data_IF_385774938272
#
_entry.id   IF_385774938272
#
_cell.length_a   1.000
_cell.length_b   1.000
_cell.length_c   1.000
_cell.angle_alpha   90.00
_cell.angle_beta   90.00
_cell.angle_gamma   90.00
#
_symmetry.space_group_name_H-M   'P 1'
#
loop_
_entity.id
_entity.type
_entity.pdbx_description
1 polymer ?
#
# COMPACT_ATOMS: atom_id res chain seq x y z
N UNK A 1 20.63 -6.96 10.31
CA UNK A 1 20.22 -6.20 10.79
C UNK A 1 18.83 -5.22 9.40
N UNK A 2 17.65 -5.82 9.65
CA UNK A 2 16.43 -5.50 9.08
C UNK A 2 16.08 -3.93 8.95
N UNK A 3 16.04 -3.51 8.48
CA UNK A 3 15.82 -2.07 8.00
C UNK A 3 14.27 -2.14 7.32
N UNK A 4 13.38 -2.58 8.39
CA UNK A 4 12.00 -2.03 7.73
C UNK A 4 11.58 -0.81 7.91
N UNK A 5 12.00 -0.09 6.53
CA UNK A 5 11.78 1.31 6.22
C UNK A 5 10.22 1.83 7.31
N UNK A 6 9.90 2.79 7.94
CA UNK A 6 8.87 3.12 8.70
C UNK A 6 7.97 3.09 7.86
N UNK A 7 6.37 2.44 7.87
CA UNK A 7 5.96 2.78 6.91
C UNK A 7 5.59 4.26 7.50
N UNK A 8 5.13 5.13 6.04
CA UNK A 8 4.55 6.16 6.33
C UNK A 8 3.80 6.56 6.87
N UNK A 9 3.17 7.60 7.31
CA UNK A 9 2.08 7.77 7.94
C UNK A 9 0.68 7.40 7.52
N UNK A 10 1.06 7.61 6.23
CA UNK A 10 -0.70 7.47 5.25
C UNK A 10 -0.76 5.92 5.48
N UNK A 11 0.30 5.21 4.95
CA UNK A 11 0.54 3.37 4.99
C UNK A 11 -0.16 2.90 6.17
N UNK A 12 0.38 3.61 7.23
CA UNK A 12 0.05 2.96 9.03
C UNK A 12 -1.86 3.37 9.01
N UNK A 13 -2.46 4.21 8.60
CA UNK A 13 -3.44 4.55 8.48
C UNK A 13 -4.27 3.56 7.80
N UNK A 14 -3.71 3.24 6.69
CA UNK A 14 -4.57 2.75 5.91
C UNK A 14 -4.39 1.27 6.25
N UNK A 15 -3.67 0.75 6.82
CA UNK A 15 -3.52 -0.80 7.21
C UNK A 15 -3.77 -0.70 8.32
N UNK A 16 -4.21 0.40 9.35
CA UNK A 16 -5.33 0.62 10.31
C UNK A 16 -6.87 0.43 9.78
N UNK A 17 -7.10 0.93 9.34
CA UNK A 17 -8.74 0.94 8.42
C UNK A 17 -9.09 -0.40 8.02
N UNK A 18 -8.10 -0.97 7.44
CA UNK A 18 -8.00 -2.07 6.36
C UNK A 18 -8.71 -3.35 7.92
N UNK A 19 -7.61 -3.78 8.49
CA UNK A 19 -7.69 -4.15 9.58
C UNK A 19 -9.09 -4.07 10.62
N UNK A 20 -9.63 -2.88 10.93
CA UNK A 20 -10.75 -2.53 11.77
C UNK A 20 -11.86 -3.05 10.70
N UNK A 21 -12.23 -2.45 9.21
CA UNK A 21 -13.03 -2.77 8.61
C UNK A 21 -13.39 -4.37 8.27
N UNK A 22 -11.91 -5.20 8.32
CA UNK A 22 -11.82 -6.71 8.63
C UNK A 22 -12.67 -7.18 9.66
N UNK A 23 -12.39 -6.40 10.84
CA UNK A 23 -12.94 -6.91 12.05
C UNK A 23 -14.61 -6.75 11.85
N UNK A 24 -14.48 -5.57 11.50
CA UNK A 24 -16.20 -5.35 11.33
C UNK A 24 -17.29 -6.47 10.68
N UNK A 25 -16.36 -6.63 9.04
CA UNK A 25 -17.04 -8.23 8.32
C UNK A 25 -16.95 -9.07 9.07
N UNK A 26 -16.68 -9.69 10.24
CA UNK A 26 -16.30 -10.71 10.63
C UNK A 26 -15.47 -11.57 10.09
N UNK A 27 -14.54 -11.19 8.69
CA UNK A 27 -13.48 -12.11 8.07
C UNK A 27 -12.74 -12.55 9.20
N UNK A 28 -11.90 -11.58 9.91
CA UNK A 28 -11.45 -12.54 10.75
C UNK A 28 -11.87 -12.95 12.03
N UNK A 29 -11.49 -13.92 12.83
CA UNK A 29 -12.17 -14.38 14.52
C UNK A 29 -11.28 -13.94 15.40
N UNK A 30 -10.13 -13.01 15.52
CA UNK A 30 -9.70 -12.70 16.65
C UNK A 30 -8.72 -11.54 16.09
N UNK A 31 -8.45 -10.97 16.75
CA UNK A 31 -7.59 -9.23 16.74
C UNK A 31 -6.27 -9.49 16.50
N UNK A 32 -5.73 -10.76 17.04
CA UNK A 32 -4.30 -11.03 16.92
C UNK A 32 -3.89 -11.40 14.81
N UNK A 33 -4.97 -12.02 14.61
CA UNK A 33 -4.89 -12.72 13.48
C UNK A 33 -4.82 -11.31 12.37
N UNK A 34 -6.06 -10.35 12.56
CA UNK A 34 -5.85 -9.30 11.33
C UNK A 34 -4.56 -8.22 11.78
N UNK A 35 -4.22 -8.01 13.01
CA UNK A 35 -3.11 -7.60 13.33
C UNK A 35 -1.99 -7.94 12.46
N UNK A 36 -1.62 -9.48 12.83
CA UNK A 36 -0.61 -10.04 11.80
C UNK A 36 -1.00 -9.68 10.51
N UNK A 37 -2.09 -10.32 9.79
CA UNK A 37 -2.01 -9.95 8.62
C UNK A 37 -1.91 -8.76 8.06
N UNK A 38 -2.21 -7.79 8.75
CA UNK A 38 -2.43 -6.25 8.33
C UNK A 38 -0.53 -5.41 8.56
N UNK A 39 0.07 -6.53 9.46
CA UNK A 39 1.13 -6.01 10.08
C UNK A 39 0.72 -4.54 11.00
N UNK A 40 0.10 -4.54 11.54
CA UNK A 40 0.09 -3.73 12.45
C UNK A 40 0.15 -4.32 13.89
N UNK A 41 0.52 -3.18 15.16
CA UNK A 41 0.69 -3.82 16.41
C UNK A 41 0.01 -3.89 17.03
N UNK A 42 -0.59 -5.13 17.50
CA UNK A 42 -1.68 -5.90 18.65
C UNK A 42 -2.11 -4.69 18.75
N UNK A 43 -1.47 -3.92 19.87
CA UNK A 43 -1.75 -2.41 20.68
C UNK A 43 -2.50 -1.17 19.46
N UNK A 44 -2.05 -1.50 19.08
CA UNK A 44 -3.03 -0.18 17.74
C UNK A 44 -4.19 -1.10 17.78
N UNK A 45 -4.64 -2.25 17.86
CA UNK A 45 -5.48 -2.51 17.82
C UNK A 45 -6.64 -2.92 18.97
N UNK A 46 -5.66 -3.30 19.84
CA UNK A 46 -6.07 -3.27 21.79
C UNK A 46 -6.52 -1.96 21.92
N UNK A 47 -5.64 -1.42 21.71
CA UNK A 47 -6.26 0.00 22.47
C UNK A 47 -7.66 1.32 21.81
N UNK A 48 -8.13 0.38 20.74
CA UNK A 48 -9.44 0.29 20.23
C UNK A 48 -10.51 0.64 21.43
N UNK A 49 -10.23 0.80 22.83
CA UNK A 49 -10.99 1.39 23.49
C UNK A 49 -10.46 2.85 23.51
N UNK A 50 -10.30 3.05 22.39
CA UNK A 50 -10.55 4.39 21.63
C UNK A 50 -12.25 4.50 22.12
N UNK A 51 -12.61 5.41 23.04
CA UNK A 51 -13.85 5.43 23.24
C UNK A 51 -14.60 6.50 21.91
N UNK A 52 -13.23 7.52 21.47
CA UNK A 52 -14.05 8.48 20.53
C UNK A 52 -13.23 8.27 19.42
N UNK A 53 -13.54 8.56 18.18
CA UNK A 53 -13.15 9.25 17.30
C UNK A 53 -11.52 10.27 17.36
N UNK A 54 -11.80 10.72 18.14
CA UNK A 54 -11.18 11.94 18.50
C UNK A 54 -9.89 11.51 19.05
N UNK A 55 -10.29 10.42 20.73
CA UNK A 55 -9.28 9.88 21.43
C UNK A 55 -7.63 8.84 20.07
N UNK A 56 -8.56 8.29 19.18
CA UNK A 56 -7.75 7.86 18.43
C UNK A 56 -7.20 9.25 16.80
N UNK A 57 -7.50 10.00 16.43
CA UNK A 57 -6.99 11.22 16.00
C UNK A 57 -5.90 11.64 16.92
N UNK A 58 -6.38 12.02 17.73
CA UNK A 58 -4.87 12.50 18.94
C UNK A 58 -4.20 11.53 18.90
N UNK A 59 -4.01 10.51 19.29
CA UNK A 59 -3.40 8.92 19.02
C UNK A 59 -2.48 8.96 18.16
N UNK A 60 -3.06 8.75 16.94
CA UNK A 60 -2.46 9.36 16.13
C UNK A 60 -1.47 10.38 15.27
N UNK A 61 -2.06 11.11 16.15
CA UNK A 61 -1.87 13.01 15.79
C UNK A 61 -2.80 13.05 14.72
N UNK A 62 -3.06 12.79 13.86
CA UNK A 62 -4.37 12.56 12.33
C UNK A 62 -5.28 13.98 13.08
N UNK A 63 -5.70 14.48 12.24
CA UNK A 63 -7.11 15.26 12.04
C UNK A 63 -8.39 14.99 12.19
N UNK A 64 -9.45 14.97 13.43
CA UNK A 64 -10.16 14.21 13.39
C UNK A 64 -11.03 13.51 12.03
N UNK A 65 -11.06 15.15 11.22
CA UNK A 65 -12.56 15.28 9.95
C UNK A 65 -11.62 14.10 8.95
N UNK A 66 -9.91 13.95 9.02
CA UNK A 66 -9.72 12.58 8.24
C UNK A 66 -9.68 11.79 8.88
N UNK A 67 -9.31 11.52 9.79
CA UNK A 67 -10.19 9.87 10.70
C UNK A 67 -11.04 9.93 9.97
N UNK A 68 -12.43 10.62 10.28
CA UNK A 68 -13.87 10.72 10.10
C UNK A 68 -14.21 9.88 9.10
N UNK A 69 -13.39 10.94 7.55
CA UNK A 69 -13.67 10.76 6.27
C UNK A 69 -12.99 9.04 5.76
N UNK A 70 -12.21 8.85 6.28
CA UNK A 70 -11.84 7.63 5.93
C UNK A 70 -12.63 6.63 6.49
N UNK A 71 -13.34 6.51 7.85
CA UNK A 71 -13.90 5.79 8.54
C UNK A 71 -15.69 5.44 7.91
N UNK A 72 -15.85 6.89 7.32
CA UNK A 72 -16.64 6.78 6.04
C UNK A 72 -16.39 6.05 4.60
N UNK A 73 -15.51 5.73 4.49
CA UNK A 73 -14.89 5.05 3.08
C UNK A 73 -14.52 5.77 2.35
N UNK A 74 -14.08 7.10 2.34
CA UNK A 74 -13.14 7.92 1.04
C UNK A 74 -12.14 7.10 1.19
N UNK A 75 -11.96 6.85 -0.28
CA UNK A 75 -10.61 6.36 -0.50
C UNK A 75 -9.29 7.70 -0.38
N UNK A 76 -7.77 6.81 -0.71
CA UNK A 76 -7.02 7.69 -0.77
C UNK A 76 -6.86 7.97 -1.95
N UNK A 77 -6.34 9.28 -1.85
CA UNK A 77 -6.13 10.03 -3.54
C UNK A 77 -5.06 9.10 -4.19
N UNK A 78 -3.95 8.17 -3.58
CA UNK A 78 -3.86 7.20 -4.45
C UNK A 78 -4.98 6.08 -5.27
N UNK A 79 -5.29 5.89 -4.30
CA UNK A 79 -6.57 4.76 -3.84
C UNK A 79 -7.62 5.49 -5.33
N UNK A 80 -8.11 6.41 -4.95
CA UNK A 80 -8.95 7.19 -5.98
C UNK A 80 -8.52 7.20 -7.44
N UNK A 81 -7.20 7.13 -7.50
CA UNK A 81 -6.30 8.03 -8.96
C UNK A 81 -5.68 7.11 -9.30
N UNK A 82 -5.90 5.40 -8.79
CA UNK A 82 -5.44 4.09 -9.04
C UNK A 82 -5.33 3.99 -10.94
N UNK A 83 -6.48 4.35 -11.03
CA UNK A 83 -6.72 3.92 -12.69
C UNK A 83 -6.07 5.12 -13.75
N UNK A 84 -5.78 6.10 -12.95
CA UNK A 84 -4.85 7.12 -13.81
C UNK A 84 -3.46 7.07 -13.62
N UNK A 85 -3.19 5.84 -12.43
CA UNK A 85 -1.48 5.57 -12.71
C UNK A 85 -1.02 4.86 -13.76
N UNK A 86 0.43 4.77 -13.72
CA UNK A 86 1.10 3.89 -15.05
C UNK A 86 1.03 2.49 -14.18
N UNK A 87 1.32 2.22 -13.07
CA UNK A 87 1.38 0.98 -12.39
C UNK A 87 0.23 1.24 -11.00
N UNK A 88 -0.31 0.15 -10.85
CA UNK A 88 -1.48 0.29 -9.58
C UNK A 88 -0.82 0.21 -8.28
N UNK A 89 -1.35 0.79 -7.29
CA UNK A 89 -0.71 1.20 -5.97
C UNK A 89 0.18 -0.09 -5.24
N UNK A 90 -0.30 -1.69 -5.78
CA UNK A 90 0.52 -3.02 -5.69
C UNK A 90 0.84 -3.66 -6.17
N UNK A 91 1.15 -2.76 -7.98
CA UNK A 91 2.41 -3.42 -8.35
C UNK A 91 3.76 -1.79 -7.68
N UNK A 92 2.89 -0.73 -7.40
CA UNK A 92 3.75 0.14 -7.13
C UNK A 92 4.96 -0.42 -5.71
N UNK A 93 4.18 -0.56 -4.43
CA UNK A 93 4.47 -1.79 -3.56
C UNK A 93 5.57 -2.91 -4.39
N UNK A 94 4.81 -3.16 -4.76
CA UNK A 94 6.07 -4.20 -5.03
C UNK A 94 7.60 -3.70 -5.59
N UNK A 95 7.08 -2.40 -6.51
CA UNK A 95 8.39 -2.10 -7.14
C UNK A 95 9.27 -1.03 -6.33
N UNK A 96 8.73 -0.68 -4.77
CA UNK A 96 9.29 -0.22 -3.80
C UNK A 96 10.43 -1.38 -2.50
N UNK A 97 9.63 -2.29 -2.90
CA UNK A 97 10.04 -3.21 -1.89
C UNK A 97 11.29 -4.18 -2.27
N UNK A 98 11.32 -4.12 -3.92
CA UNK A 98 12.33 -4.76 -4.90
C UNK A 98 13.55 -3.93 -4.84
N UNK A 99 13.13 -2.16 -4.81
CA UNK A 99 14.54 -1.21 -4.43
C UNK A 99 14.80 -1.17 -3.76
N UNK A 100 14.08 -0.83 -2.29
CA UNK A 100 14.64 -1.13 -0.94
C UNK A 100 15.19 -2.52 -0.47
N UNK A 101 15.11 -3.72 -1.29
CA UNK A 101 15.98 -4.90 -0.82
C UNK A 101 17.37 -4.83 -1.44
N UNK A 102 17.62 -4.19 -2.82
CA UNK A 102 18.68 -4.04 -3.75
C UNK A 102 19.36 -2.65 -3.11
N UNK A 103 18.97 -1.87 -2.42
CA UNK A 103 19.70 -0.55 -1.89
C UNK A 103 20.21 -0.86 -0.74
N UNK A 104 19.72 -1.95 0.58
CA UNK A 104 19.96 -2.13 1.12
C UNK A 104 21.49 -3.42 1.02
N UNK A 105 21.82 -3.80 -0.43
CA UNK A 105 22.28 -4.92 -0.47
C UNK A 105 23.82 -4.14 -0.78
N UNK A 106 23.75 -2.70 -1.22
CA UNK A 106 24.94 -1.85 -1.30
C UNK A 106 24.68 -1.56 -2.67
N UNK A 107 23.57 -1.76 -3.78
CA UNK A 107 24.01 -1.37 -4.79
C UNK A 107 22.66 -0.56 -5.22
N UNK A 108 22.94 0.69 -5.56
CA UNK A 108 21.15 1.63 -6.00
C UNK A 108 20.80 1.22 -7.24
N UNK A 109 19.33 1.18 -7.26
CA UNK A 109 19.14 0.89 -8.24
C UNK A 109 18.78 2.13 -9.54
N UNK A 110 19.40 1.68 -10.73
CA UNK A 110 19.55 2.69 -11.81
C UNK A 110 18.25 3.07 -12.21
N UNK A 111 18.04 4.70 -12.34
CA UNK A 111 17.20 4.75 -13.35
C UNK A 111 16.73 4.07 -13.96
N UNK A 112 17.45 3.37 -14.94
CA UNK A 112 16.84 2.55 -16.40
C UNK A 112 16.75 1.38 -15.83
N UNK A 113 16.99 0.63 -14.47
CA UNK A 113 16.88 -0.78 -13.94
C UNK A 113 15.64 -0.57 -13.91
N UNK A 114 14.66 0.85 -13.15
CA UNK A 114 13.89 0.79 -12.15
C UNK A 114 12.45 0.87 -13.28
N UNK A 115 12.97 1.45 -14.23
CA UNK A 115 11.89 1.85 -15.15
C UNK A 115 11.61 0.20 -16.09
N UNK A 116 12.37 -0.43 -16.15
CA UNK A 116 12.48 -1.96 -16.40
C UNK A 116 11.93 -3.01 -15.96
N UNK A 117 12.26 -2.75 -14.48
CA UNK A 117 11.50 -3.24 -13.51
C UNK A 117 10.21 -2.83 -13.39
N UNK A 118 9.56 -1.89 -13.49
CA UNK A 118 8.05 -1.42 -13.60
C UNK A 118 7.55 -1.83 -14.69
N UNK A 119 8.28 -2.11 -15.79
CA UNK A 119 7.61 -3.03 -17.17
C UNK A 119 7.02 -4.27 -17.18
N UNK A 120 8.12 -4.96 -16.36
CA UNK A 120 8.32 -6.06 -15.92
C UNK A 120 6.97 -6.61 -15.41
N UNK A 121 6.97 -5.94 -14.05
CA UNK A 121 5.87 -5.78 -12.90
C UNK A 121 4.72 -5.94 -13.60
N UNK A 122 4.44 -4.53 -14.64
CA UNK A 122 3.17 -4.81 -14.91
C UNK A 122 2.49 -5.67 -15.90
N UNK A 123 3.36 -5.96 -16.59
CA UNK A 123 3.44 -7.20 -17.68
C UNK A 123 3.32 -8.53 -16.96
N UNK A 124 3.93 -8.87 -15.79
CA UNK A 124 3.62 -10.26 -15.17
C UNK A 124 2.30 -10.36 -14.32
N UNK A 125 1.79 -8.95 -13.74
CA UNK A 125 0.70 -9.28 -13.32
C UNK A 125 -0.65 -9.26 -14.46
N UNK A 126 -0.61 -8.67 -15.73
CA UNK A 126 -1.49 -8.90 -16.73
C UNK A 126 -1.48 -10.54 -17.19
N UNK A 127 -0.65 -10.91 -16.48
CA UNK A 127 -0.30 -12.08 -17.13
C UNK A 127 -1.44 -13.31 -16.43
N UNK A 128 -1.19 -12.90 -14.93
CA UNK A 128 -2.00 -13.48 -13.26
C UNK A 128 -3.28 -13.08 -13.90
N UNK A 129 -3.88 -11.84 -14.23
CA UNK A 129 -4.89 -11.75 -14.36
C UNK A 129 -5.84 -12.23 -15.45
N UNK A 130 -4.84 -12.70 -16.66
CA UNK A 130 -5.17 -12.95 -17.73
C UNK A 130 -5.28 -14.51 -18.12
N UNK A 131 -5.73 -15.14 -17.20
CA UNK A 131 -5.54 -16.20 -17.41
C UNK A 131 -7.09 -16.76 -18.50
N UNK A 132 -7.51 -15.99 -18.44
CA UNK A 132 -8.66 -16.21 -20.03
C UNK A 132 -8.51 -15.35 -20.64
N UNK A 133 -7.69 -15.65 -22.16
CA UNK A 133 -7.40 -15.10 -23.11
C UNK A 133 -7.11 -13.45 -23.71
N UNK A 134 -5.86 -13.16 -23.82
CA UNK A 134 -5.76 -12.44 -25.20
C UNK A 134 -4.40 -11.82 -25.38
N UNK A 135 -3.46 -11.65 -26.68
CA UNK A 135 -2.88 -10.92 -27.46
C UNK A 135 -2.23 -10.24 -26.11
N UNK A 136 -0.48 -10.60 -26.73
CA UNK A 136 0.40 -9.97 -26.24
C UNK A 136 0.39 -8.41 -27.10
N UNK A 137 0.14 -7.48 -25.83
CA UNK A 137 -0.18 -6.21 -26.64
C UNK A 137 1.27 -5.66 -25.41
N UNK A 138 2.09 -5.12 -26.38
CA UNK A 138 3.27 -4.34 -25.69
C UNK A 138 2.82 -3.69 -24.77
N UNK A 139 3.04 -3.49 -23.21
CA UNK A 139 2.54 -2.54 -22.23
C UNK A 139 2.58 -1.15 -22.87
N UNK A 140 2.20 -0.29 -22.66
CA UNK A 140 2.58 1.18 -23.01
C UNK A 140 3.68 1.77 -22.36
N UNK A 141 4.62 1.98 -23.26
CA UNK A 141 5.69 2.61 -22.44
C UNK A 141 5.60 3.44 -21.45
N UNK A 142 6.24 3.71 -20.62
CA UNK A 142 6.36 4.17 -18.94
C UNK A 142 7.02 5.30 -19.42
N UNK A 143 6.22 6.68 -19.23
CA UNK A 143 6.39 7.89 -19.70
C UNK A 143 8.07 8.17 -19.62
N UNK A 144 8.78 9.14 -20.04
CA UNK A 144 10.05 9.56 -19.75
C UNK A 144 10.31 9.82 -18.33
N UNK A 145 9.31 10.60 -18.12
CA UNK A 145 9.57 12.10 -16.44
C UNK A 145 8.81 10.94 -15.65
N UNK A 146 8.08 9.66 -15.60
CA UNK A 146 7.85 8.85 -14.85
C UNK A 146 8.52 8.86 -13.70
N UNK A 147 9.57 8.57 -13.61
CA UNK A 147 10.76 8.37 -12.56
C UNK A 147 10.99 9.52 -11.82
N UNK A 148 10.37 10.93 -12.24
CA UNK A 148 10.41 12.14 -11.12
C UNK A 148 9.42 12.33 -10.25
N UNK A 149 8.28 11.37 -10.40
CA UNK A 149 6.99 11.65 -9.94
C UNK A 149 6.62 10.21 -9.27
N UNK A 150 7.44 9.05 -9.55
CA UNK A 150 7.70 8.34 -8.75
C UNK A 150 8.30 8.31 -7.59
#
# INVERSE_FOLDING_TARGET
MSFQLPFTRTQIEEKIQRAIIALQSKEFTSIRSAAEHFEVPRSTLTDMEFTSIRSAAEHFEVPRSTLTDRMAGRKTRNEAHEIEQALSNAEENTLVRWITRLTATGFPATPSLIKEMAVEIRARCVQVASSKTTLQSNPTPIGYNWLQRF
#
